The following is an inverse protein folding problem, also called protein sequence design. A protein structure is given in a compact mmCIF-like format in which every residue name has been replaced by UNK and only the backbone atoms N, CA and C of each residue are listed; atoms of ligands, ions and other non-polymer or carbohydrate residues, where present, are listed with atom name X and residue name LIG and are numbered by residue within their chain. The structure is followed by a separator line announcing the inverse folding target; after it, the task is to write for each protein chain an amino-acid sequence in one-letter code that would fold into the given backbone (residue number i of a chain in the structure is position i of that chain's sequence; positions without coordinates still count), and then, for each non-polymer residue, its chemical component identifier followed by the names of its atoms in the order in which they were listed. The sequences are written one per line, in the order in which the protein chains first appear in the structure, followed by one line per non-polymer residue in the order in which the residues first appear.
data_IF_749419471035
#
_entry.id   IF_749419471035
#
_cell.length_a   1.000
_cell.length_b   1.000
_cell.length_c   1.000
_cell.angle_alpha   90.00
_cell.angle_beta   90.00
_cell.angle_gamma   90.00
#
_symmetry.space_group_name_H-M   'P 1'
#
loop_
_entity.id
_entity.type
_entity.pdbx_description
1 polymer ?
#
# COMPACT_ATOMS: atom_id res chain seq x y z
N UNK A 1 -0.42 37.67 44.63
CA UNK A 1 -1.48 36.51 43.89
C UNK A 1 -0.26 35.43 43.49
N UNK A 2 -0.63 34.21 44.90
CA UNK A 2 -0.81 32.95 44.39
C UNK A 2 -0.43 31.96 43.30
N UNK A 3 0.23 31.36 43.28
CA UNK A 3 0.34 29.25 42.51
C UNK A 3 1.68 29.01 42.23
N UNK A 4 2.49 28.87 43.08
CA UNK A 4 2.44 27.55 44.12
C UNK A 4 3.34 25.99 43.41
N UNK A 5 4.33 25.83 43.13
CA UNK A 5 4.68 24.27 43.76
C UNK A 5 4.37 23.16 43.18
N UNK A 6 5.37 22.62 43.11
CA UNK A 6 6.74 21.64 43.67
C UNK A 6 7.36 20.79 43.14
N UNK A 7 8.46 20.84 43.15
CA UNK A 7 9.26 19.67 43.36
C UNK A 7 9.18 18.22 43.32
N UNK A 8 10.06 17.38 42.85
CA UNK A 8 11.42 16.93 43.79
C UNK A 8 12.09 16.05 42.99
N UNK A 9 13.64 16.20 42.81
CA UNK A 9 14.52 15.74 42.78
C UNK A 9 14.49 14.46 43.77
N UNK A 10 14.70 13.37 43.67
CA UNK A 10 14.98 11.91 44.40
C UNK A 10 16.26 11.23 44.04
N UNK A 11 17.43 11.28 44.58
CA UNK A 11 18.28 10.52 44.11
C UNK A 11 18.38 8.71 45.24
N UNK A 12 18.53 7.67 44.68
CA UNK A 12 19.13 6.45 45.28
C UNK A 12 20.26 5.57 44.54
N UNK A 13 21.38 5.76 44.77
CA UNK A 13 22.85 4.70 44.18
C UNK A 13 22.39 3.89 45.56
N UNK A 14 22.40 2.70 45.38
CA UNK A 14 23.19 1.39 46.59
C UNK A 14 23.30 0.21 45.87
N UNK A 15 24.35 -0.05 46.60
CA UNK A 15 25.33 -0.76 46.41
C UNK A 15 24.61 -2.44 46.10
N UNK A 16 25.10 -3.24 45.81
CA UNK A 16 24.96 -4.73 46.07
C UNK A 16 26.26 -5.99 45.02
N UNK A 17 26.98 -5.62 45.57
CA UNK A 17 28.21 -6.71 45.53
C UNK A 17 28.43 -7.82 46.25
N UNK A 18 28.46 -9.03 45.45
CA UNK A 18 27.78 -10.34 46.52
C UNK A 18 28.23 -11.68 45.72
N UNK A 19 29.15 -12.33 45.49
CA UNK A 19 29.66 -14.04 45.89
C UNK A 19 29.04 -14.38 44.82
N UNK A 20 29.92 -15.42 43.78
CA UNK A 20 30.18 -16.36 43.25
C UNK A 20 30.01 -17.64 43.63
N UNK A 21 28.97 -18.63 43.45
CA UNK A 21 28.87 -19.99 43.51
C UNK A 21 28.47 -21.16 42.66
N UNK A 22 29.49 -21.86 41.77
CA UNK A 22 29.44 -22.93 40.87
C UNK A 22 28.07 -23.91 41.28
N UNK A 23 27.06 -24.45 40.48
CA UNK A 23 26.80 -25.59 40.24
C UNK A 23 25.74 -25.92 39.07
N UNK A 24 26.26 -26.88 38.26
CA UNK A 24 25.98 -26.89 36.82
C UNK A 24 24.44 -28.03 36.65
N UNK A 25 23.97 -27.65 35.93
CA UNK A 25 23.12 -29.34 35.28
C UNK A 25 22.76 -29.17 33.87
N UNK A 26 23.81 -29.72 32.90
CA UNK A 26 23.45 -30.19 31.52
C UNK A 26 21.99 -30.36 31.54
N UNK A 27 21.13 -29.69 30.70
CA UNK A 27 19.49 -30.38 30.34
C UNK A 27 19.85 -29.86 28.77
N UNK A 28 20.34 -30.20 27.48
CA UNK A 28 20.24 -30.43 26.45
C UNK A 28 19.07 -30.54 26.38
N UNK A 29 17.54 -30.00 26.37
CA UNK A 29 16.29 -30.18 25.63
C UNK A 29 16.59 -29.83 24.32
N UNK A 30 17.42 -31.38 23.15
CA UNK A 30 16.95 -31.08 22.04
C UNK A 30 15.30 -31.39 21.89
N UNK A 31 15.19 -29.90 21.53
CA UNK A 31 13.89 -29.82 20.80
C UNK A 31 14.63 -29.26 19.39
N UNK A 32 14.50 -29.99 18.77
CA UNK A 32 14.39 -30.43 17.13
C UNK A 32 13.60 -29.39 16.71
N UNK A 33 14.08 -28.53 16.16
CA UNK A 33 12.98 -27.42 15.72
C UNK A 33 11.98 -27.66 14.33
N UNK A 34 10.93 -27.96 14.43
CA UNK A 34 10.43 -28.59 13.34
C UNK A 34 10.86 -28.05 11.92
N UNK A 35 10.77 -28.56 11.05
CA UNK A 35 11.15 -27.97 9.52
C UNK A 35 10.60 -26.98 9.61
N UNK A 36 11.53 -25.62 8.41
CA UNK A 36 10.64 -24.78 8.30
C UNK A 36 9.66 -25.08 7.38
N UNK A 37 8.24 -25.36 7.92
CA UNK A 37 7.27 -25.04 6.47
C UNK A 37 7.18 -24.09 6.37
N UNK A 38 7.76 -23.97 4.64
CA UNK A 38 7.34 -23.06 3.48
C UNK A 38 5.93 -22.90 3.08
N UNK A 39 5.01 -22.10 3.54
CA UNK A 39 3.86 -22.41 2.83
C UNK A 39 3.88 -22.54 1.58
N UNK A 40 3.10 -23.20 0.53
CA UNK A 40 2.79 -23.00 -1.05
C UNK A 40 2.25 -21.42 -0.92
N UNK A 41 2.97 -20.96 -2.07
CA UNK A 41 2.54 -19.44 -2.90
C UNK A 41 1.12 -19.57 -2.46
N UNK A 42 0.25 -18.54 -1.94
CA UNK A 42 -1.23 -18.05 -2.33
C UNK A 42 -1.40 -18.12 -3.34
N UNK A 43 -2.30 -18.96 -4.62
CA UNK A 43 -3.00 -18.72 -5.31
C UNK A 43 -3.55 -16.96 -5.80
N UNK A 44 -3.19 -16.22 -7.29
CA UNK A 44 -3.21 -15.22 -7.60
C UNK A 44 -4.86 -14.33 -6.96
N UNK A 45 -5.39 -13.41 -7.12
CA UNK A 45 -6.54 -13.15 -6.32
C UNK A 45 -7.28 -13.74 -8.22
N UNK A 46 -8.38 -13.67 -8.38
CA UNK A 46 -9.03 -14.11 -10.23
C UNK A 46 -8.98 -12.51 -10.41
N UNK A 47 -8.69 -12.66 -11.53
CA UNK A 47 -8.56 -11.40 -12.61
C UNK A 47 -10.11 -10.86 -12.62
N UNK A 48 -9.93 -9.23 -12.14
CA UNK A 48 -11.69 -8.68 -12.58
C UNK A 48 -11.90 -8.19 -13.80
N UNK A 49 -13.61 -9.08 -13.61
CA UNK A 49 -14.52 -8.70 -14.37
C UNK A 49 -14.62 -7.80 -15.62
N UNK A 50 -14.25 -6.50 -15.10
CA UNK A 50 -13.94 -5.61 -15.79
C UNK A 50 -13.01 -5.03 -17.72
N UNK A 51 -12.32 -6.06 -17.57
CA UNK A 51 -11.09 -6.64 -18.68
C UNK A 51 -10.02 -6.02 -18.19
N UNK A 52 -9.15 -5.15 -19.26
CA UNK A 52 -7.52 -4.77 -18.90
C UNK A 52 -7.96 -3.48 -17.96
N UNK A 53 -6.54 -3.63 -16.67
CA UNK A 53 -6.92 -2.26 -15.57
C UNK A 53 -5.63 -1.77 -15.54
N UNK A 54 -5.04 -0.99 -15.22
CA UNK A 54 -4.23 0.00 -15.34
C UNK A 54 -3.29 -0.19 -14.05
N UNK A 55 -1.97 -0.72 -14.05
CA UNK A 55 -1.26 -1.17 -13.09
C UNK A 55 -0.35 -0.02 -12.87
N UNK A 56 0.40 0.22 -11.99
CA UNK A 56 1.18 1.10 -10.99
C UNK A 56 2.22 2.07 -11.77
N UNK A 57 2.63 1.15 -13.06
CA UNK A 57 3.47 1.64 -13.39
C UNK A 57 3.07 2.51 -14.95
N UNK A 58 1.89 3.00 -14.74
CA UNK A 58 0.85 3.27 -16.03
C UNK A 58 0.80 2.12 -17.21
N UNK A 59 1.05 0.82 -16.90
CA UNK A 59 0.68 -0.24 -18.34
C UNK A 59 -0.12 -0.71 -18.00
N UNK A 60 -1.00 -1.05 -19.12
CA UNK A 60 -2.08 -1.69 -19.02
C UNK A 60 -2.02 -3.47 -18.91
N UNK A 61 -2.86 -4.32 -18.49
CA UNK A 61 -2.73 -5.70 -18.27
C UNK A 61 -2.98 -6.38 -19.44
N UNK A 62 -3.55 -5.95 -20.95
CA UNK A 62 -4.02 -6.73 -21.60
C UNK A 62 -4.49 -5.70 -22.74
N UNK A 63 -4.59 -6.51 -23.90
CA UNK A 63 -5.45 -5.82 -24.89
C UNK A 63 -6.80 -4.75 -24.27
N UNK A 64 -6.05 -3.32 -24.64
CA UNK A 64 -7.49 -2.55 -25.01
C UNK A 64 -8.44 -2.61 -25.57
N UNK A 65 -9.61 -2.90 -25.56
CA UNK A 65 -10.52 -2.47 -26.17
C UNK A 65 -10.15 -0.56 -26.94
N UNK A 66 -11.04 -0.85 -28.06
CA UNK A 66 -11.17 0.68 -28.31
C UNK A 66 -12.37 1.51 -29.58
N UNK A 67 -13.04 1.01 -27.82
CA UNK A 67 -14.57 1.21 -28.17
C UNK A 67 -15.13 2.70 -27.59
N UNK A 68 -13.77 3.82 -26.70
CA UNK A 68 -14.73 4.76 -26.48
C UNK A 68 -13.93 5.99 -27.33
N UNK A 69 -14.48 6.66 -28.03
CA UNK A 69 -14.28 7.83 -28.57
C UNK A 69 -14.16 9.07 -28.11
N UNK A 70 -14.34 9.34 -26.82
CA UNK A 70 -13.96 10.40 -25.87
C UNK A 70 -13.63 10.29 -24.37
N UNK A 71 -12.82 10.98 -23.84
CA UNK A 71 -12.79 11.16 -22.09
C UNK A 71 -13.64 11.42 -21.69
N UNK A 72 -14.74 10.63 -21.34
CA UNK A 72 -16.01 10.48 -20.33
C UNK A 72 -16.25 9.82 -19.11
N UNK A 73 -17.07 10.43 -18.50
CA UNK A 73 -17.17 8.98 -17.03
C UNK A 73 -17.93 8.01 -17.55
N UNK A 74 -17.43 7.28 -17.28
CA UNK A 74 -17.97 5.44 -17.39
C UNK A 74 -16.85 4.72 -18.39
N UNK A 75 -15.68 5.53 -18.94
CA UNK A 75 -14.55 4.65 -19.71
C UNK A 75 -13.52 4.21 -18.94
N UNK A 76 -13.00 2.85 -19.09
CA UNK A 76 -12.12 2.09 -18.55
C UNK A 76 -11.03 2.60 -18.60
N UNK A 77 -9.95 2.77 -17.73
CA UNK A 77 -8.69 2.97 -17.61
C UNK A 77 -7.50 3.10 -18.73
N UNK A 78 -7.80 1.51 -19.40
CA UNK A 78 -6.57 1.68 -20.60
C UNK A 78 -7.15 2.37 -21.53
N UNK A 79 -8.72 2.53 -21.91
CA UNK A 79 -9.30 3.43 -22.63
C UNK A 79 -8.81 5.09 -22.38
N UNK A 80 -8.52 5.60 -21.15
CA UNK A 80 -8.04 6.91 -21.00
C UNK A 80 -6.53 6.94 -21.47
N UNK A 81 -5.77 5.44 -21.42
CA UNK A 81 -4.27 5.93 -21.91
C UNK A 81 -4.00 5.51 -23.17
N UNK A 82 -4.84 4.86 -23.73
CA UNK A 82 -5.22 4.62 -25.65
C UNK A 82 -5.33 6.20 -25.88
N UNK A 83 -6.62 6.78 -25.37
CA UNK A 83 -7.39 7.78 -25.71
C UNK A 83 -6.18 9.40 -25.52
N UNK A 84 -5.61 9.07 -24.97
CA UNK A 84 -4.42 10.60 -24.08
C UNK A 84 -3.06 10.04 -25.46
N UNK A 85 -2.96 8.70 -25.53
CA UNK A 85 -2.21 8.78 -26.23
C UNK A 85 -0.51 7.95 -25.89
N UNK A 86 -0.29 8.27 -24.56
CA UNK A 86 1.01 8.59 -23.98
C UNK A 86 0.79 8.04 -22.29
N UNK A 87 1.79 7.29 -21.88
CA UNK A 87 1.60 7.14 -20.38
C UNK A 87 0.88 8.06 -19.77
N UNK A 88 0.57 7.60 -18.46
CA UNK A 88 -0.01 8.94 -17.41
C UNK A 88 1.56 9.33 -16.78
N UNK A 89 1.69 10.50 -16.13
CA UNK A 89 2.62 10.74 -15.41
C UNK A 89 2.74 10.26 -14.12
N UNK A 90 1.77 9.56 -13.04
CA UNK A 90 1.80 9.16 -12.50
C UNK A 90 0.29 8.07 -12.19
N UNK A 91 0.60 7.11 -11.23
CA UNK A 91 -0.72 6.09 -11.08
C UNK A 91 -0.62 6.05 -10.05
N UNK A 92 -1.97 6.10 -9.06
CA UNK A 92 -2.17 5.46 -7.53
C UNK A 92 -2.69 4.49 -7.49
N UNK A 93 -2.76 3.02 -7.38
CA UNK A 93 -3.69 2.30 -7.52
C UNK A 93 -4.00 1.96 -5.85
N UNK A 94 -5.12 1.59 -5.65
CA UNK A 94 -5.86 1.50 -3.87
C UNK A 94 -7.25 0.73 -3.97
N UNK A 95 -7.49 0.97 -2.56
CA UNK A 95 -8.71 0.51 -2.46
C UNK A 95 -9.32 1.63 -2.08
N UNK A 96 -11.08 1.86 -2.02
CA UNK A 96 -12.07 3.11 -1.19
C UNK A 96 -12.02 2.27 0.05
N UNK A 97 -12.60 3.63 0.71
CA UNK A 97 -13.04 2.60 1.81
C UNK A 97 -14.37 2.02 2.22
N UNK A 98 -15.13 1.31 0.77
CA UNK A 98 -16.10 0.66 0.77
C UNK A 98 -15.76 -1.09 -0.10
N UNK A 99 -13.92 -0.93 -0.34
CA UNK A 99 -13.38 -2.55 -1.03
C UNK A 99 -13.40 -2.51 -2.41
N UNK A 100 -13.57 -1.51 -2.94
CA UNK A 100 -13.92 -1.10 -4.32
C UNK A 100 -12.54 -0.36 -5.00
N UNK A 101 -12.01 -1.19 -5.82
CA UNK A 101 -10.66 -0.61 -6.53
C UNK A 101 -10.87 0.72 -6.88
N UNK A 102 -9.79 1.43 -6.57
CA UNK A 102 -9.43 2.94 -6.76
C UNK A 102 -8.64 3.30 -7.52
N UNK A 103 -8.69 4.07 -8.84
CA UNK A 103 -7.43 4.74 -9.41
C UNK A 103 -7.33 5.79 -9.67
N UNK A 104 -6.25 6.71 -9.30
CA UNK A 104 -5.85 7.75 -9.58
C UNK A 104 -4.72 7.86 -10.84
N UNK A 105 -5.20 8.47 -11.39
CA UNK A 105 -4.31 8.89 -13.10
C UNK A 105 -4.28 10.24 -13.07
N UNK A 106 -2.67 10.42 -12.82
CA UNK A 106 -2.47 11.56 -13.05
C UNK A 106 -1.93 12.19 -14.56
N UNK A 107 -2.17 12.76 -15.27
CA UNK A 107 -1.52 13.45 -16.62
C UNK A 107 -0.84 15.42 -16.35
N UNK A 108 0.14 15.02 -16.28
CA UNK A 108 1.18 16.68 -16.55
C UNK A 108 1.02 16.94 -17.40
N UNK A 109 0.78 17.95 -17.63
CA UNK A 109 1.14 18.88 -19.28
C UNK A 109 1.46 20.41 -19.30
N UNK A 110 2.19 20.75 -19.99
CA UNK A 110 2.75 21.89 -19.71
C UNK A 110 1.71 23.44 -19.76
N UNK A 111 1.32 23.85 -18.31
CA UNK A 111 0.37 24.63 -17.96
C UNK A 111 -0.63 23.76 -17.28
N UNK A 112 -0.99 22.33 -17.50
CA UNK A 112 -2.40 22.29 -17.66
C UNK A 112 -2.28 21.20 -16.40
N UNK A 113 -2.84 20.52 -15.61
CA UNK A 113 -3.11 18.94 -14.58
C UNK A 113 -4.07 18.53 -14.48
N UNK A 114 -4.47 17.12 -15.19
CA UNK A 114 -5.86 16.39 -15.18
C UNK A 114 -5.09 15.19 -13.88
N UNK A 115 -6.56 15.31 -13.44
CA UNK A 115 -6.61 13.94 -11.81
C UNK A 115 -8.00 13.13 -13.18
N UNK A 116 -7.68 11.86 -13.49
CA UNK A 116 -9.05 11.33 -13.54
C UNK A 116 -8.87 9.74 -12.10
N UNK A 117 -9.85 9.98 -11.85
CA UNK A 117 -10.34 8.93 -10.94
C UNK A 117 -11.33 7.75 -11.34
N UNK A 118 -10.99 6.93 -10.89
CA UNK A 118 -11.75 5.95 -11.25
C UNK A 118 -11.98 4.40 -10.07
N UNK A 119 -13.30 4.26 -10.30
CA UNK A 119 -13.85 3.11 -9.67
C UNK A 119 -14.45 2.02 -9.82
N UNK A 120 -14.13 0.70 -9.94
CA UNK A 120 -13.79 -0.28 -10.26
C UNK A 120 -14.45 -0.32 -11.45
N UNK A 121 -12.50 -0.03 -12.54
CA UNK A 121 -12.52 0.37 -13.84
C UNK A 121 -13.13 1.23 -14.64
N UNK A 122 -14.38 1.65 -13.90
CA UNK A 122 -15.11 3.00 -14.65
C UNK A 122 -14.27 4.37 -14.04
N UNK A 123 -14.34 5.15 -14.82
CA UNK A 123 -14.00 6.74 -14.99
C UNK A 123 -14.86 7.37 -14.56
N UNK A 124 -15.16 8.07 -12.84
CA UNK A 124 -15.83 8.56 -12.17
C UNK A 124 -15.82 10.40 -12.22
N UNK A 125 -14.77 10.30 -12.48
CA UNK A 125 -14.63 11.98 -12.22
C UNK A 125 -13.16 12.74 -13.11
N UNK A 126 -13.15 13.85 -13.19
CA UNK A 126 -11.87 14.42 -13.65
C UNK A 126 -12.23 15.77 -13.03
N UNK A 127 -10.86 16.09 -12.72
CA UNK A 127 -10.54 17.03 -12.44
C UNK A 127 -9.26 18.19 -12.66
N UNK A 128 -9.45 19.13 -12.55
CA UNK A 128 -8.47 19.94 -13.50
C UNK A 128 -7.96 21.39 -12.62
#
# INVERSE_FOLDING_TARGET
MTGQTTMRRMVAVLMGVGTLALAGCGGSTDRAAPPPVVAAPKPPPPAPSWGPVLAQDGSCTGSVPATATEIAPGIPECELVRLKGHPPTDVLVGESGRGQREVQVLYTEPGAKELYFFVNNRLDRIVK
#
